data_IF_742642291563
#
_entry.id   IF_742642291563
#
_cell.length_a   1.000
_cell.length_b   1.000
_cell.length_c   1.000
_cell.angle_alpha   90.00
_cell.angle_beta   90.00
_cell.angle_gamma   90.00
#
_symmetry.space_group_name_H-M   'P 1'
#
loop_
_entity.id
_entity.type
_entity.pdbx_description
1 polymer ?
#
# COMPACT_ATOMS: atom_id res chain seq x y z
N UNK A 1 -5.62 1.00 -28.49
CA UNK A 1 -5.69 -0.29 -28.50
C UNK A 1 -6.49 -0.96 -27.57
N UNK A 2 -6.80 -2.22 -27.36
CA UNK A 2 -7.19 -3.24 -26.46
C UNK A 2 -6.66 -3.08 -25.32
N UNK A 3 -5.46 -3.14 -25.29
CA UNK A 3 -4.53 -2.65 -24.44
C UNK A 3 -4.32 -1.09 -23.58
N UNK A 4 -4.63 -0.31 -24.32
CA UNK A 4 -5.49 0.86 -23.99
C UNK A 4 -6.65 0.94 -23.11
N UNK A 5 -7.09 -0.21 -23.66
CA UNK A 5 -8.41 -0.22 -23.13
C UNK A 5 -8.51 -0.86 -21.81
N UNK A 6 -7.59 -1.53 -21.14
CA UNK A 6 -7.34 -2.75 -20.20
C UNK A 6 -6.47 -1.31 -19.23
N UNK A 7 -5.72 -0.80 -19.85
CA UNK A 7 -4.89 0.59 -18.63
C UNK A 7 -6.11 1.69 -18.14
N UNK A 8 -7.38 1.80 -18.68
CA UNK A 8 -8.20 3.06 -18.95
C UNK A 8 -9.29 1.93 -17.80
N UNK A 9 -9.35 0.89 -17.49
CA UNK A 9 -10.09 -0.02 -17.01
C UNK A 9 -11.17 0.20 -17.04
N UNK A 10 -11.21 0.09 -18.85
CA UNK A 10 -13.11 -0.33 -19.46
C UNK A 10 -13.49 -1.66 -19.04
N UNK A 11 -14.48 -2.09 -19.30
CA UNK A 11 -14.68 -3.04 -19.69
C UNK A 11 -14.51 -4.09 -20.33
N UNK A 12 -13.53 -4.82 -20.55
CA UNK A 12 -13.12 -5.72 -20.85
C UNK A 12 -12.58 -7.14 -20.13
N UNK A 13 -12.68 -8.45 -20.96
CA UNK A 13 -12.65 -9.35 -20.21
C UNK A 13 -11.09 -9.78 -21.07
N UNK A 14 -10.06 -9.67 -20.55
CA UNK A 14 -8.58 -9.93 -21.80
C UNK A 14 -9.08 -11.74 -21.31
N UNK A 15 -8.28 -12.30 -22.07
CA UNK A 15 -8.14 -13.99 -22.49
C UNK A 15 -6.91 -14.50 -21.36
N UNK A 16 -6.55 -15.50 -20.40
CA UNK A 16 -6.04 -15.98 -19.72
C UNK A 16 -4.63 -15.71 -20.37
N UNK A 17 -4.82 -16.09 -21.67
CA UNK A 17 -3.27 -16.03 -23.04
C UNK A 17 -3.20 -14.83 -22.49
N UNK A 18 -3.62 -13.70 -23.15
CA UNK A 18 -3.47 -12.24 -22.51
C UNK A 18 -2.94 -12.09 -21.51
N UNK A 19 -3.40 -12.44 -20.43
CA UNK A 19 -2.69 -11.95 -19.53
C UNK A 19 -1.41 -12.98 -18.89
N UNK A 20 -1.14 -14.05 -19.21
CA UNK A 20 -0.29 -14.60 -19.22
C UNK A 20 0.69 -14.03 -20.20
N UNK A 21 0.97 -13.50 -21.17
CA UNK A 21 1.45 -12.89 -22.09
C UNK A 21 2.25 -11.66 -21.39
N UNK A 22 1.45 -11.10 -20.90
CA UNK A 22 1.54 -9.58 -19.78
C UNK A 22 2.18 -9.56 -18.95
N UNK A 23 1.73 -10.85 -18.05
CA UNK A 23 2.76 -11.13 -16.99
C UNK A 23 4.43 -11.75 -17.29
N UNK A 24 4.55 -12.19 -18.27
CA UNK A 24 5.80 -12.79 -18.94
C UNK A 24 6.26 -11.36 -19.13
N UNK A 25 5.77 -10.42 -19.85
CA UNK A 25 6.49 -9.27 -19.95
C UNK A 25 6.76 -8.14 -19.16
N UNK A 26 5.70 -8.23 -18.12
CA UNK A 26 5.94 -7.60 -17.23
C UNK A 26 7.07 -8.21 -15.98
N UNK A 27 7.46 -9.28 -16.08
CA UNK A 27 8.39 -10.44 -15.45
C UNK A 27 7.73 -10.46 -14.08
N UNK A 28 6.72 -10.62 -14.01
CA UNK A 28 5.87 -10.61 -13.00
C UNK A 28 6.16 -12.66 -11.96
N UNK A 29 6.18 -12.49 -11.11
CA UNK A 29 6.54 -13.54 -9.63
C UNK A 29 5.31 -13.93 -10.18
N UNK A 30 5.12 -15.48 -9.18
CA UNK A 30 4.25 -15.98 -8.87
C UNK A 30 2.96 -14.98 -8.41
N UNK A 31 3.47 -14.49 -7.15
CA UNK A 31 2.34 -13.64 -6.15
C UNK A 31 1.56 -12.55 -7.17
N UNK A 32 2.66 -11.85 -7.56
CA UNK A 32 2.46 -11.26 -8.36
C UNK A 32 1.12 -11.33 -9.77
N UNK A 33 1.83 -12.39 -10.46
CA UNK A 33 0.86 -13.04 -11.38
C UNK A 33 -0.53 -13.90 -10.47
N UNK A 34 -0.47 -14.06 -9.55
CA UNK A 34 -2.20 -14.58 -8.79
C UNK A 34 -2.61 -13.17 -8.84
N UNK A 35 -1.75 -12.22 -7.78
CA UNK A 35 -2.81 -10.38 -7.81
C UNK A 35 -3.37 -10.28 -9.72
N UNK A 36 -2.21 -10.34 -10.84
CA UNK A 36 -3.24 -10.15 -11.85
C UNK A 36 -4.21 -10.45 -12.28
N UNK A 37 -4.12 -12.09 -12.07
CA UNK A 37 -5.17 -12.58 -12.44
C UNK A 37 -6.58 -12.12 -11.64
N UNK A 38 -6.89 -11.71 -10.41
CA UNK A 38 -7.09 -12.14 -9.21
C UNK A 38 -7.80 -10.60 -10.11
N UNK A 39 -7.56 -9.62 -10.21
CA UNK A 39 -8.03 -8.13 -10.71
C UNK A 39 -8.69 -8.37 -11.84
N UNK A 40 -8.69 -9.33 -12.51
CA UNK A 40 -8.89 -9.31 -13.94
C UNK A 40 -10.63 -9.81 -13.71
N UNK A 41 -10.42 -10.61 -12.24
CA UNK A 41 -11.97 -11.04 -12.08
C UNK A 41 -12.95 -10.46 -11.75
N UNK A 42 -12.54 -8.88 -11.08
CA UNK A 42 -13.09 -8.56 -10.40
C UNK A 42 -13.73 -7.32 -10.99
N UNK A 43 -15.47 -7.14 -10.80
CA UNK A 43 -15.97 -6.51 -11.97
C UNK A 43 -15.60 -4.79 -11.14
N UNK A 44 -15.10 -3.87 -12.11
CA UNK A 44 -14.76 -2.49 -11.64
C UNK A 44 -15.83 -1.96 -10.52
N UNK A 45 -15.31 -1.49 -9.54
CA UNK A 45 -16.01 -0.84 -8.11
C UNK A 45 -16.53 0.43 -8.93
N UNK A 46 -18.03 0.46 -8.37
CA UNK A 46 -18.82 2.00 -8.86
C UNK A 46 -17.71 2.99 -8.17
N UNK A 47 -17.21 4.02 -8.49
CA UNK A 47 -16.60 4.96 -7.78
C UNK A 47 -17.23 5.87 -7.03
N UNK A 48 -16.71 4.88 -5.96
CA UNK A 48 -17.27 5.71 -4.44
C UNK A 48 -15.97 6.35 -4.10
N UNK A 49 -16.29 7.62 -4.17
CA UNK A 49 -15.58 8.94 -3.64
C UNK A 49 -15.72 8.38 -2.29
N UNK A 50 -14.90 7.77 -2.02
CA UNK A 50 -14.32 7.49 -0.23
C UNK A 50 -14.19 8.48 0.72
N UNK A 51 -15.05 8.45 1.16
CA UNK A 51 -14.89 9.66 2.64
C UNK A 51 -12.89 9.11 2.65
N UNK A 52 -12.57 10.28 3.41
CA UNK A 52 -10.95 10.69 4.20
C UNK A 52 -11.31 9.57 5.14
N UNK A 53 -10.33 8.25 5.29
CA UNK A 53 -10.31 7.20 6.35
C UNK A 53 -10.13 8.21 7.60
N UNK A 54 -10.79 7.98 8.65
CA UNK A 54 -10.42 8.63 9.66
C UNK A 54 -10.39 7.28 11.04
N UNK A 55 -9.57 7.45 12.16
CA UNK A 55 -9.47 6.40 13.21
C UNK A 55 -10.16 7.46 14.28
N UNK A 56 -11.07 6.02 13.81
CA UNK A 56 -11.69 6.60 15.48
C UNK A 56 -11.53 6.71 17.11
N UNK A 57 -12.21 7.32 17.81
CA UNK A 57 -11.88 7.79 19.24
C UNK A 57 -11.07 6.65 20.43
N UNK A 58 -11.73 5.11 20.16
CA UNK A 58 -11.48 4.09 20.60
C UNK A 58 -9.98 3.82 20.71
N UNK A 59 -10.02 3.79 19.01
CA UNK A 59 -8.07 2.80 18.90
C UNK A 59 -7.52 4.39 18.78
N UNK A 60 -7.30 5.64 18.93
CA UNK A 60 -6.50 6.81 19.09
C UNK A 60 -6.24 6.21 20.45
N UNK A 61 -6.97 6.32 21.42
CA UNK A 61 -6.78 6.12 22.91
C UNK A 61 -6.15 5.27 23.11
N UNK A 62 -6.24 3.92 22.57
CA UNK A 62 -5.74 2.52 22.41
C UNK A 62 -3.85 3.16 22.10
N UNK A 63 -3.99 3.60 20.90
CA UNK A 63 -2.49 4.03 20.12
C UNK A 63 -1.58 4.84 21.48
N UNK A 64 -2.22 5.86 21.84
CA UNK A 64 -1.89 6.68 22.89
C UNK A 64 -1.16 6.17 24.18
N UNK A 65 -1.85 4.94 24.87
CA UNK A 65 -1.63 3.93 25.50
C UNK A 65 -0.52 3.46 25.29
N UNK A 66 -0.07 3.18 24.48
CA UNK A 66 1.17 2.14 24.39
C UNK A 66 2.74 3.36 23.79
N UNK A 67 2.70 3.59 25.42
CA UNK A 67 3.44 4.75 25.67
C UNK A 67 5.15 5.09 25.06
N UNK A 68 5.63 3.45 25.90
CA UNK A 68 6.83 3.06 25.23
C UNK A 68 7.01 2.03 23.79
N UNK A 69 5.99 1.94 23.14
CA UNK A 69 6.05 1.08 21.85
C UNK A 69 5.33 1.81 20.47
N UNK A 70 6.73 1.83 19.64
CA UNK A 70 6.24 2.70 18.46
C UNK A 70 5.23 1.95 18.01
N UNK A 71 3.89 2.59 18.06
CA UNK A 71 3.29 2.31 16.76
C UNK A 71 2.29 3.22 16.00
N UNK A 72 1.53 2.89 14.86
CA UNK A 72 0.45 3.59 14.05
C UNK A 72 -0.25 2.74 12.95
N UNK A 73 -1.69 3.96 13.44
CA UNK A 73 -2.56 3.01 12.17
C UNK A 73 -2.36 3.02 10.67
N UNK A 74 -2.96 2.14 10.04
CA UNK A 74 -2.39 2.11 8.02
C UNK A 74 -3.63 2.41 7.69
N UNK A 75 -4.12 3.31 6.95
CA UNK A 75 -5.38 3.09 5.82
C UNK A 75 -5.23 1.93 4.64
N UNK A 76 -6.39 1.88 3.93
CA UNK A 76 -6.24 0.87 3.00
C UNK A 76 -4.95 1.13 1.79
N UNK A 77 -4.73 2.09 1.86
CA UNK A 77 -3.38 2.47 1.15
C UNK A 77 -2.01 2.29 1.79
N UNK A 78 -1.82 2.14 2.66
CA UNK A 78 -1.02 1.86 3.56
C UNK A 78 -0.34 3.46 4.11
N UNK A 79 -1.05 4.88 4.23
CA UNK A 79 -0.92 5.95 4.66
C UNK A 79 -1.15 6.05 6.25
N UNK A 80 -0.30 6.34 7.14
CA UNK A 80 0.09 6.69 8.07
C UNK A 80 -1.53 7.95 8.65
N UNK A 81 -2.31 6.97 9.03
CA UNK A 81 -3.73 8.22 9.86
C UNK A 81 -3.30 8.77 10.87
N UNK A 82 -3.29 7.72 12.04
CA UNK A 82 -2.60 7.92 13.18
C UNK A 82 -1.28 7.17 14.01
N UNK A 83 -0.48 8.38 15.08
CA UNK A 83 0.51 7.05 15.37
C UNK A 83 1.26 7.44 16.79
N UNK A 84 1.43 7.15 17.87
CA UNK A 84 1.99 7.73 18.76
C UNK A 84 3.21 8.36 19.26
N UNK A 85 3.32 9.13 20.32
CA UNK A 85 4.70 9.52 20.55
C UNK A 85 5.92 8.67 20.37
N UNK A 86 5.91 7.72 20.40
CA UNK A 86 7.26 6.61 20.65
C UNK A 86 7.59 6.34 19.04
N UNK A 87 6.06 6.17 18.28
CA UNK A 87 6.36 5.80 16.64
C UNK A 87 7.00 7.41 16.38
N UNK A 88 6.51 8.81 16.47
CA UNK A 88 7.17 9.97 15.94
C UNK A 88 8.66 10.03 16.52
N UNK A 89 9.19 9.79 17.76
CA UNK A 89 10.42 9.83 18.35
C UNK A 89 11.62 8.56 17.23
N UNK A 90 11.12 7.83 17.06
CA UNK A 90 11.66 6.64 16.71
C UNK A 90 12.16 6.73 15.01
N UNK A 91 10.75 6.92 14.71
CA UNK A 91 10.77 7.21 12.37
C UNK A 91 10.49 8.70 12.47
N UNK A 92 10.07 10.07 13.07
CA UNK A 92 10.35 10.62 12.67
C UNK A 92 9.68 11.56 12.04
N UNK A 93 8.95 12.67 11.85
CA UNK A 93 8.44 13.92 11.22
C UNK A 93 6.93 13.22 10.79
N UNK A 94 6.49 12.53 12.03
CA UNK A 94 4.64 12.22 11.20
C UNK A 94 4.07 13.71 11.38
N UNK A 95 4.44 14.54 12.62
CA UNK A 95 3.27 15.75 12.58
C UNK A 95 4.38 16.62 11.46
N UNK A 96 5.25 16.52 11.22
CA UNK A 96 5.91 18.01 9.87
C UNK A 96 5.12 17.16 8.31
N UNK A 97 5.34 15.80 8.14
CA UNK A 97 5.12 15.07 6.81
C UNK A 97 4.05 15.77 6.25
N UNK A 98 4.02 15.84 4.95
CA UNK A 98 2.37 15.93 4.29
C UNK A 98 1.91 14.33 4.28
N UNK A 99 0.62 14.51 3.63
CA UNK A 99 -0.57 13.38 3.62
C UNK A 99 0.58 12.29 2.94
N UNK A 100 1.10 12.31 1.67
CA UNK A 100 1.85 12.00 0.60
C UNK A 100 2.88 11.19 1.37
N UNK A 101 4.17 12.16 1.90
CA UNK A 101 4.82 11.60 2.35
C UNK A 101 4.83 10.48 3.33
N UNK A 102 3.59 10.66 4.71
CA UNK A 102 3.28 9.53 5.31
C UNK A 102 3.20 8.43 5.05
N UNK A 103 3.02 8.33 4.01
CA UNK A 103 2.92 6.23 3.18
C UNK A 103 3.91 5.57 3.42
N UNK A 104 3.52 4.42 3.66
CA UNK A 104 5.01 3.53 4.24
C UNK A 104 5.69 3.32 3.03
N UNK A 105 5.07 3.13 1.71
CA UNK A 105 5.72 3.10 0.47
C UNK A 105 6.84 3.51 0.14
N UNK A 106 6.41 5.24 0.61
CA UNK A 106 7.25 6.79 0.38
C UNK A 106 8.28 6.51 1.38
N UNK A 107 7.90 6.29 2.46
CA UNK A 107 8.88 6.61 3.18
C UNK A 107 9.81 5.15 3.28
N UNK A 108 9.16 4.19 2.90
CA UNK A 108 10.61 2.85 2.27
C UNK A 108 11.53 3.16 1.26
N UNK A 109 10.85 3.54 0.36
CA UNK A 109 11.50 3.59 -0.66
C UNK A 109 12.06 5.30 -1.36
N UNK A 110 11.46 6.09 -1.13
CA UNK A 110 11.87 7.87 -1.39
C UNK A 110 12.19 8.51 0.19
N UNK A 111 12.14 7.81 1.16
CA UNK A 111 12.92 8.83 2.61
C UNK A 111 14.28 8.27 2.37
N UNK A 112 15.24 8.60 2.27
CA UNK A 112 16.67 8.39 2.49
C UNK A 112 16.88 8.38 3.99
N UNK A 113 15.99 8.90 5.10
CA UNK A 113 16.51 9.24 6.43
C UNK A 113 15.96 7.83 6.86
N UNK A 114 14.58 8.05 6.69
CA UNK A 114 14.12 6.71 6.87
C UNK A 114 14.36 4.98 6.49
N UNK A 115 15.05 5.47 5.71
CA UNK A 115 15.87 4.20 5.19
C UNK A 115 16.97 3.45 5.97
N UNK A 116 17.67 4.14 6.35
CA UNK A 116 18.82 4.57 7.34
C UNK A 116 18.49 3.53 8.59
N UNK A 117 17.35 3.74 9.05
CA UNK A 117 16.60 3.65 10.42
C UNK A 117 16.25 1.49 10.26
N UNK A 118 17.09 1.25 9.11
CA UNK A 118 16.31 0.10 8.42
C UNK A 118 17.53 -0.41 8.60
N UNK A 119 18.20 -1.66 9.49
CA UNK A 119 19.58 -2.42 9.32
C UNK A 119 19.17 -3.20 8.26
N UNK A 120 18.24 -4.09 7.50
CA UNK A 120 17.65 -4.49 6.17
C UNK A 120 17.11 -4.20 5.64
N UNK A 121 16.79 -2.98 5.17
CA UNK A 121 16.04 -2.09 4.74
C UNK A 121 15.71 -3.67 3.02
N UNK A 122 16.54 -4.33 2.30
CA UNK A 122 16.27 -4.52 1.05
C UNK A 122 15.42 -5.87 1.80
N UNK A 123 15.46 -6.93 2.60
CA UNK A 123 14.48 -7.87 3.25
C UNK A 123 13.28 -6.76 3.50
N UNK A 124 13.25 -5.85 4.55
CA UNK A 124 11.88 -5.10 4.96
C UNK A 124 11.22 -4.20 3.66
N UNK A 125 11.72 -4.29 2.47
CA UNK A 125 11.42 -3.50 1.36
C UNK A 125 10.30 -4.68 1.02
N UNK A 126 11.07 -5.80 0.26
CA UNK A 126 10.55 -6.81 -0.34
C UNK A 126 9.15 -7.38 0.22
N UNK A 127 9.51 -7.35 2.40
CA UNK A 127 8.07 -8.04 2.59
C UNK A 127 7.04 -7.01 2.82
N UNK A 128 7.82 -5.78 2.71
CA UNK A 128 6.23 -4.42 2.60
C UNK A 128 5.59 -4.44 1.41
N UNK A 129 6.44 -4.81 0.27
CA UNK A 129 5.92 -4.73 -1.01
C UNK A 129 4.96 -5.52 -1.52
N UNK A 130 5.10 -6.84 -0.98
CA UNK A 130 4.42 -8.24 -1.46
C UNK A 130 3.50 -8.03 -0.22
N UNK A 131 3.23 -7.51 0.91
CA UNK A 131 2.22 -7.35 1.77
C UNK A 131 1.31 -6.20 0.84
N UNK A 132 2.14 -4.92 0.54
CA UNK A 132 1.26 -3.91 -0.22
C UNK A 132 0.22 -4.24 -1.31
N UNK A 133 0.97 -5.07 -2.24
CA UNK A 133 0.73 -5.62 -3.44
C UNK A 133 -0.70 -6.55 -2.91
N UNK A 134 -0.68 -7.23 -1.99
CA UNK A 134 -2.14 -8.26 -1.58
C UNK A 134 -2.60 -7.54 -1.13
N UNK A 135 -2.29 -6.47 -0.63
CA UNK A 135 -3.99 -5.28 0.39
C UNK A 135 -4.51 -4.50 -0.79
N UNK A 136 -3.28 -3.65 -1.36
CA UNK A 136 -3.69 -3.16 -2.72
C UNK A 136 -5.08 -3.76 -3.31
N UNK A 137 -4.80 -4.67 -3.84
CA UNK A 137 -5.47 -5.35 -4.46
C UNK A 137 -7.22 -5.51 -3.95
N UNK A 138 -7.50 -5.74 -3.16
CA UNK A 138 -8.49 -5.47 -2.26
C UNK A 138 -9.24 -4.31 -2.29
N UNK A 139 -8.49 -3.63 -2.55
CA UNK A 139 -9.12 -1.68 -3.04
C UNK A 139 -8.72 -1.09 -3.98
N UNK A 140 -8.54 -1.62 -5.22
CA UNK A 140 -7.97 -1.39 -6.59
C UNK A 140 -9.66 -1.82 -7.53
#
# INVERSE_FOLDING_TARGET
TWYTWLEQGRDIRPSAQVLNTLADALRLDEAERRHLFTLNNRQAPQAVSSAPECVDEPLQRMLANLTHQPAYVLGRRWDVLAWNRAADMLFGGYDTLDRDERNIMHRLFADPAHRKLLVDWESVARVSLAMFRADSARYA
#
